data_IF_580591012238
#
_entry.id   IF_580591012238
#
_cell.length_a   1.000
_cell.length_b   1.000
_cell.length_c   1.000
_cell.angle_alpha   90.00
_cell.angle_beta   90.00
_cell.angle_gamma   90.00
#
_symmetry.space_group_name_H-M   'P 1'
#
loop_
_entity.id
_entity.type
_entity.pdbx_description
1 polymer ?
#
# COMPACT_ATOMS: atom_id res chain seq x y z
N UNK A 1 44.49 52.68 -60.91
CA UNK A 1 44.38 53.95 -61.31
C UNK A 1 43.79 54.87 -60.31
N UNK A 2 44.25 55.62 -60.12
CA UNK A 2 43.79 57.03 -60.29
C UNK A 2 43.05 57.66 -59.12
N UNK A 3 43.45 58.22 -58.24
CA UNK A 3 43.73 59.65 -57.91
C UNK A 3 42.97 60.66 -57.63
N UNK A 4 42.17 61.59 -56.18
CA UNK A 4 43.46 61.98 -55.96
C UNK A 4 42.64 63.88 -55.78
N UNK A 5 42.95 64.21 -54.27
CA UNK A 5 43.01 65.76 -54.19
C UNK A 5 41.96 66.30 -54.11
N UNK A 6 41.82 66.90 -52.83
CA UNK A 6 42.50 67.98 -52.33
C UNK A 6 41.45 69.10 -52.35
N UNK A 7 41.69 70.11 -50.57
CA UNK A 7 42.01 70.83 -50.50
C UNK A 7 40.57 72.55 -50.06
N UNK A 8 40.45 72.99 -49.08
CA UNK A 8 40.88 74.18 -48.53
C UNK A 8 39.80 74.96 -47.49
N UNK A 9 40.30 74.82 -46.10
CA UNK A 9 39.89 76.30 -45.64
C UNK A 9 40.09 77.64 -45.83
N UNK A 10 39.43 78.57 -45.56
CA UNK A 10 38.90 79.16 -44.50
C UNK A 10 38.25 79.79 -44.02
N UNK A 11 38.41 80.11 -42.05
CA UNK A 11 38.41 81.43 -41.58
C UNK A 11 36.66 82.49 -41.39
N UNK A 12 36.42 82.86 -40.69
CA UNK A 12 36.07 83.61 -39.93
C UNK A 12 35.06 84.00 -38.67
N UNK A 13 35.44 84.84 -38.06
CA UNK A 13 35.16 84.72 -36.52
C UNK A 13 34.12 85.69 -36.02
N UNK A 14 33.60 85.16 -35.33
CA UNK A 14 32.67 86.69 -34.52
C UNK A 14 32.48 86.44 -33.06
N UNK A 15 32.82 86.57 -32.11
CA UNK A 15 32.43 86.47 -30.52
C UNK A 15 31.03 86.83 -30.47
N UNK A 16 30.12 86.22 -29.64
CA UNK A 16 29.28 86.70 -28.88
C UNK A 16 29.09 86.58 -27.61
N UNK A 17 28.82 86.87 -27.03
CA UNK A 17 28.72 87.08 -25.49
C UNK A 17 28.08 86.08 -24.25
N UNK A 18 28.19 85.90 -23.54
CA UNK A 18 27.80 85.33 -22.47
C UNK A 18 26.47 85.44 -21.73
N UNK A 19 25.76 84.68 -21.77
CA UNK A 19 24.47 84.98 -20.80
C UNK A 19 24.27 83.63 -19.70
N UNK A 20 24.76 83.68 -18.74
CA UNK A 20 24.84 83.03 -17.46
C UNK A 20 23.39 82.61 -16.67
N UNK A 21 22.55 82.04 -17.41
CA UNK A 21 21.18 81.19 -16.85
C UNK A 21 21.60 79.94 -16.08
N UNK A 22 21.76 80.05 -14.86
CA UNK A 22 21.10 79.27 -13.75
C UNK A 22 20.14 78.42 -14.36
N UNK A 23 20.47 76.92 -14.46
CA UNK A 23 19.87 76.03 -14.40
C UNK A 23 19.41 75.45 -13.33
N UNK A 24 18.49 74.97 -12.55
CA UNK A 24 17.50 74.71 -11.57
C UNK A 24 17.71 73.29 -12.18
N UNK A 25 18.85 72.32 -10.88
CA UNK A 25 18.62 71.15 -10.68
C UNK A 25 17.27 70.35 -10.60
N UNK A 26 17.12 69.37 -11.54
CA UNK A 26 15.66 68.43 -11.20
C UNK A 26 15.81 67.69 -10.24
N UNK A 27 14.87 67.28 -9.00
CA UNK A 27 15.36 66.56 -8.19
C UNK A 27 15.26 65.52 -8.87
N UNK A 28 16.38 63.94 -7.94
CA UNK A 28 16.65 63.13 -8.63
C UNK A 28 15.65 62.03 -7.77
N UNK A 29 14.84 61.15 -8.53
CA UNK A 29 13.97 60.23 -8.45
C UNK A 29 15.05 59.34 -8.07
N UNK A 30 14.78 59.03 -6.37
CA UNK A 30 15.38 58.11 -5.71
C UNK A 30 14.82 56.56 -6.53
N UNK A 31 15.48 55.67 -7.43
CA UNK A 31 15.95 54.52 -8.07
C UNK A 31 15.31 53.49 -7.11
N UNK A 32 14.77 52.85 -6.56
CA UNK A 32 14.45 51.47 -6.25
C UNK A 32 15.63 51.11 -6.97
N UNK A 33 16.75 50.33 -5.99
CA UNK A 33 17.66 49.62 -6.79
C UNK A 33 16.74 48.14 -6.92
N UNK A 34 16.25 47.17 -7.73
CA UNK A 34 15.69 46.18 -7.99
C UNK A 34 16.69 45.19 -7.85
N UNK A 35 17.05 44.88 -7.03
CA UNK A 35 17.81 43.73 -6.61
C UNK A 35 17.53 42.73 -7.75
N UNK A 36 18.13 42.40 -8.82
CA UNK A 36 18.41 41.41 -10.09
C UNK A 36 19.49 39.85 -9.18
N UNK A 37 18.37 39.15 -8.53
CA UNK A 37 18.66 37.76 -8.57
C UNK A 37 19.69 37.31 -9.57
N UNK A 38 20.94 36.42 -9.64
CA UNK A 38 21.42 35.98 -10.78
C UNK A 38 20.43 35.27 -11.53
N UNK A 39 20.07 34.51 -13.02
CA UNK A 39 19.24 33.68 -12.94
C UNK A 39 19.53 32.37 -12.39
N UNK A 40 20.78 31.62 -12.20
CA UNK A 40 21.54 30.39 -11.69
C UNK A 40 20.45 30.33 -10.60
N UNK A 41 20.56 31.34 -9.97
CA UNK A 41 19.60 31.44 -8.28
C UNK A 41 18.33 31.20 -8.43
N UNK A 42 17.64 31.61 -9.41
CA UNK A 42 16.07 30.99 -9.58
C UNK A 42 16.06 29.69 -10.18
N UNK A 43 16.97 29.53 -11.45
CA UNK A 43 16.72 27.66 -11.37
C UNK A 43 17.39 26.76 -10.46
N UNK A 44 18.42 27.20 -9.40
CA UNK A 44 18.80 26.28 -8.27
C UNK A 44 17.13 26.54 -7.31
N UNK A 45 16.92 27.46 -7.13
CA UNK A 45 15.66 27.36 -6.26
C UNK A 45 14.59 26.19 -6.63
N UNK A 46 14.28 26.53 -7.81
CA UNK A 46 13.15 26.02 -8.70
C UNK A 46 13.53 24.40 -8.71
N UNK A 47 14.90 24.13 -8.80
CA UNK A 47 15.22 22.74 -8.69
C UNK A 47 15.47 22.49 -7.29
N UNK A 48 15.12 22.94 -6.52
CA UNK A 48 15.24 22.67 -4.54
C UNK A 48 13.70 22.14 -4.36
N UNK A 49 13.18 23.34 -4.86
CA UNK A 49 11.66 23.36 -4.93
C UNK A 49 10.90 21.91 -5.62
N UNK A 50 11.16 22.00 -7.03
CA UNK A 50 11.29 20.37 -7.70
C UNK A 50 11.36 19.19 -6.67
N UNK A 51 12.79 18.86 -6.11
CA UNK A 51 13.23 18.09 -5.66
C UNK A 51 12.27 17.60 -4.20
N UNK A 52 12.24 18.47 -3.61
CA UNK A 52 11.38 18.35 -2.30
C UNK A 52 9.81 17.90 -2.95
N UNK A 53 9.33 18.35 -3.86
CA UNK A 53 7.99 18.25 -4.41
C UNK A 53 8.07 16.79 -4.54
N UNK A 54 9.22 16.21 -5.54
CA UNK A 54 9.49 14.69 -5.66
C UNK A 54 9.43 13.89 -4.46
N UNK A 55 10.01 14.23 -3.81
CA UNK A 55 10.66 13.67 -2.48
C UNK A 55 9.61 13.55 -1.49
N UNK A 56 8.85 14.73 -1.63
CA UNK A 56 7.11 14.22 -0.73
C UNK A 56 6.28 13.75 -1.85
N UNK A 57 6.13 13.84 -2.99
CA UNK A 57 5.23 12.98 -3.66
C UNK A 57 6.13 11.28 -3.82
N UNK A 58 6.99 11.47 -3.63
CA UNK A 58 7.89 9.78 -3.95
C UNK A 58 7.32 9.15 -1.94
N UNK A 59 7.42 10.01 -1.02
CA UNK A 59 7.51 9.56 -0.08
C UNK A 59 5.73 9.15 0.68
N UNK A 60 4.81 10.12 -0.07
CA UNK A 60 3.71 10.40 0.39
C UNK A 60 2.47 9.34 -0.79
N UNK A 61 2.84 9.28 -2.05
CA UNK A 61 2.10 8.11 -2.78
C UNK A 61 2.79 7.16 -3.25
N UNK A 62 4.16 7.09 -3.49
CA UNK A 62 5.30 5.78 -3.79
C UNK A 62 5.94 4.95 -2.60
N UNK A 63 5.96 5.51 -1.58
CA UNK A 63 6.36 5.10 -0.38
C UNK A 63 5.33 4.53 0.52
N UNK A 64 5.41 2.91 1.20
CA UNK A 64 4.69 1.91 1.39
C UNK A 64 3.34 2.56 2.37
N UNK A 65 2.46 2.56 2.02
CA UNK A 65 1.40 3.17 2.89
C UNK A 65 1.22 3.17 4.38
N UNK A 66 2.35 2.05 5.12
CA UNK A 66 2.41 2.15 6.65
C UNK A 66 3.06 3.64 7.41
N UNK A 67 3.43 4.30 6.26
CA UNK A 67 4.14 5.58 7.16
C UNK A 67 3.21 6.44 7.13
N UNK A 68 2.25 6.41 6.00
CA UNK A 68 1.12 7.68 5.67
C UNK A 68 0.22 7.71 7.11
N UNK A 69 -0.06 6.24 7.25
CA UNK A 69 -1.17 6.40 7.79
C UNK A 69 -0.80 6.45 9.58
N UNK A 70 0.50 5.93 9.94
CA UNK A 70 1.08 6.33 11.21
C UNK A 70 1.46 7.68 11.50
N UNK A 71 1.81 8.31 10.63
CA UNK A 71 1.71 10.03 10.91
C UNK A 71 0.50 10.56 11.13
N UNK A 72 -0.49 10.02 10.70
CA UNK A 72 -1.84 10.69 11.33
C UNK A 72 -2.70 10.04 12.25
N UNK A 73 -2.45 8.64 12.32
CA UNK A 73 -3.11 8.03 13.41
C UNK A 73 -2.41 7.23 14.84
N UNK A 74 -1.34 7.75 14.85
CA UNK A 74 -0.18 7.22 15.73
C UNK A 74 -0.03 5.65 15.59
N UNK A 75 0.71 5.05 16.86
CA UNK A 75 0.94 3.71 16.73
C UNK A 75 -0.31 3.08 16.85
N UNK A 76 -0.04 1.67 15.93
CA UNK A 76 -1.16 0.77 16.26
C UNK A 76 -1.46 0.17 17.37
N UNK A 77 -3.15 0.60 17.61
CA UNK A 77 -3.52 0.17 19.00
C UNK A 77 -3.93 -1.21 18.62
N UNK A 78 -3.83 -2.05 19.48
CA UNK A 78 -4.40 -3.43 19.44
C UNK A 78 -5.64 -3.54 20.35
N UNK A 79 -6.58 -4.20 19.29
CA UNK A 79 -8.43 -4.43 20.23
C UNK A 79 -8.07 -5.06 21.57
N UNK A 80 -8.98 -4.68 22.61
CA UNK A 80 -9.06 -5.39 23.44
C UNK A 80 -10.08 -6.39 23.58
N UNK A 81 -10.21 -7.82 24.29
CA UNK A 81 -11.34 -8.37 23.93
C UNK A 81 -11.43 -9.67 22.97
N UNK A 82 -10.30 -10.02 22.70
CA UNK A 82 -9.75 -10.69 21.68
C UNK A 82 -8.84 -11.30 22.30
N UNK A 83 -8.98 -12.33 22.11
CA UNK A 83 -7.62 -13.58 22.59
C UNK A 83 -7.03 -14.61 21.57
N UNK A 84 -7.56 -14.82 20.47
CA UNK A 84 -6.66 -15.54 19.72
C UNK A 84 -6.25 -14.01 18.43
N UNK A 85 -4.81 -14.49 17.99
CA UNK A 85 -4.06 -13.05 17.45
C UNK A 85 -3.41 -13.69 16.28
N UNK A 86 -2.86 -13.52 15.27
CA UNK A 86 -2.07 -14.09 14.10
C UNK A 86 -1.81 -12.99 13.27
N UNK A 87 -1.18 -13.03 12.31
CA UNK A 87 -0.60 -12.30 11.71
C UNK A 87 -0.99 -12.85 9.92
N UNK A 88 -0.53 -11.86 8.91
CA UNK A 88 0.03 -12.11 7.57
C UNK A 88 0.86 -12.27 6.92
N UNK A 89 1.00 -12.61 6.01
CA UNK A 89 2.70 -12.62 5.79
C UNK A 89 2.90 -13.09 4.42
N UNK A 90 3.73 -12.37 3.50
CA UNK A 90 4.02 -12.64 2.07
C UNK A 90 5.69 -12.28 1.64
N UNK A 91 6.08 -12.45 0.28
CA UNK A 91 7.55 -12.49 0.28
C UNK A 91 7.83 -10.69 0.89
N UNK A 92 7.20 -10.09 1.08
CA UNK A 92 7.64 -8.60 1.42
C UNK A 92 7.85 -8.75 3.00
N UNK A 93 7.40 -9.65 4.08
CA UNK A 93 8.46 -10.27 4.96
C UNK A 93 9.93 -10.88 4.89
N UNK A 94 10.09 -10.78 3.74
CA UNK A 94 11.72 -11.70 3.75
C UNK A 94 11.90 -13.00 4.76
N UNK A 95 13.02 -12.94 5.37
CA UNK A 95 13.21 -13.76 6.35
C UNK A 95 12.68 -13.83 7.42
N UNK A 96 11.95 -15.09 7.96
CA UNK A 96 11.42 -14.83 9.20
C UNK A 96 11.86 -16.11 10.40
N UNK A 97 12.38 -15.27 11.18
CA UNK A 97 12.94 -16.41 12.39
C UNK A 97 11.64 -16.59 12.83
N UNK A 98 11.72 -18.11 12.55
CA UNK A 98 10.17 -18.67 13.12
C UNK A 98 10.07 -19.44 14.96
N UNK A 99 11.42 -20.02 15.13
CA UNK A 99 11.23 -19.29 16.77
C UNK A 99 11.22 -18.79 17.52
N UNK A 100 11.46 -17.16 17.05
CA UNK A 100 11.57 -16.08 17.71
C UNK A 100 9.74 -15.40 17.75
N UNK A 101 9.22 -15.85 16.28
CA UNK A 101 7.70 -15.49 16.39
C UNK A 101 6.83 -16.63 17.12
N UNK A 102 7.12 -17.68 16.87
CA UNK A 102 6.39 -18.92 18.50
C UNK A 102 6.53 -18.50 19.35
N UNK A 103 7.64 -17.69 19.67
CA UNK A 103 7.63 -17.18 21.39
C UNK A 103 6.60 -15.36 21.41
N UNK A 104 6.92 -15.19 20.24
CA UNK A 104 5.98 -13.74 19.94
C UNK A 104 4.68 -13.64 20.47
N UNK A 105 4.36 -12.15 20.94
CA UNK A 105 2.70 -11.86 21.57
C UNK A 105 2.72 -10.85 20.39
N UNK A 106 1.49 -10.85 20.46
CA UNK A 106 0.24 -9.55 19.58
C UNK A 106 -0.26 -9.10 20.79
N UNK A 107 0.18 -7.50 21.44
CA UNK A 107 -0.54 -6.88 22.49
C UNK A 107 -0.18 -8.11 23.36
N UNK A 108 -1.23 -9.01 24.42
CA UNK A 108 -1.24 -9.80 25.54
C UNK A 108 -1.38 -11.25 24.85
N UNK A 109 -1.18 -11.61 24.09
CA UNK A 109 -1.56 -12.85 23.28
C UNK A 109 -1.05 -13.30 22.45
N UNK A 110 -0.55 -14.45 22.87
CA UNK A 110 0.40 -15.09 21.45
C UNK A 110 -0.12 -14.91 20.56
N UNK A 111 1.14 -15.35 19.40
CA UNK A 111 0.95 -15.68 17.91
C UNK A 111 0.01 -17.20 18.05
N UNK A 112 -0.96 -17.36 17.44
CA UNK A 112 -1.75 -18.22 17.61
C UNK A 112 -1.78 -18.75 15.76
N UNK A 113 -2.08 -18.11 14.70
CA UNK A 113 -1.77 -18.22 13.57
C UNK A 113 -1.67 -17.48 12.23
N UNK A 114 -1.39 -17.61 11.40
CA UNK A 114 -0.78 -17.22 9.79
C UNK A 114 -0.97 -17.54 8.60
N UNK A 115 -1.80 -16.61 8.24
CA UNK A 115 -1.82 -16.48 6.70
C UNK A 115 -0.67 -16.23 6.23
N UNK A 116 -0.86 -16.98 5.11
CA UNK A 116 0.64 -16.87 3.75
C UNK A 116 0.33 -16.84 2.62
N UNK A 117 0.85 -15.87 1.78
CA UNK A 117 0.69 -15.85 0.31
C UNK A 117 1.02 -17.23 0.30
N UNK A 118 -0.09 -17.47 -1.04
CA UNK A 118 0.56 -18.38 -1.79
C UNK A 118 0.23 -18.33 -3.66
N UNK A 119 -0.71 -17.72 -3.98
CA UNK A 119 -0.30 -16.97 -5.12
C UNK A 119 -1.30 -15.88 -5.64
N UNK A 120 -0.94 -15.44 -6.96
CA UNK A 120 -1.80 -14.25 -7.39
C UNK A 120 -1.78 -14.58 -8.47
N UNK A 121 -3.16 -13.91 -9.52
CA UNK A 121 -3.66 -14.15 -10.60
C UNK A 121 -3.23 -16.12 -11.27
N UNK A 122 -3.20 -16.22 -12.48
CA UNK A 122 -2.94 -17.19 -12.61
C UNK A 122 -1.65 -17.99 -12.92
N UNK A 123 -0.47 -17.34 -12.38
CA UNK A 123 0.73 -17.56 -12.42
C UNK A 123 1.90 -17.56 -11.72
N UNK A 124 1.30 -16.54 -11.32
CA UNK A 124 2.34 -15.87 -9.86
C UNK A 124 2.29 -16.58 -8.95
N UNK A 125 3.76 -17.59 -8.16
CA UNK A 125 3.76 -17.98 -6.81
C UNK A 125 4.40 -17.48 -6.16
N UNK A 126 4.44 -17.24 -4.75
CA UNK A 126 4.50 -16.13 -3.43
C UNK A 126 6.32 -16.80 -3.34
N UNK A 127 7.27 -16.28 -3.64
CA UNK A 127 8.76 -16.74 -4.01
C UNK A 127 9.12 -17.32 -2.40
N UNK A 128 8.47 -17.16 -1.01
CA UNK A 128 8.48 -17.58 -0.06
C UNK A 128 7.67 -18.41 0.54
N UNK A 129 6.07 -19.02 0.07
CA UNK A 129 5.24 -19.69 0.23
C UNK A 129 5.80 -20.63 0.87
N UNK A 130 6.21 -21.96 -0.22
CA UNK A 130 6.58 -23.25 0.06
C UNK A 130 7.72 -23.19 1.72
N UNK A 131 8.67 -22.45 1.75
CA UNK A 131 9.54 -22.18 2.56
C UNK A 131 8.52 -21.93 4.01
N UNK A 132 7.77 -20.61 3.79
CA UNK A 132 6.93 -20.23 5.20
C UNK A 132 6.04 -20.76 5.94
N UNK A 133 5.26 -22.20 4.60
CA UNK A 133 4.11 -23.07 5.28
C UNK A 133 5.00 -24.02 5.47
N UNK A 134 5.74 -24.79 5.22
CA UNK A 134 6.47 -25.63 5.90
C UNK A 134 7.02 -25.50 7.65
N UNK A 135 7.62 -24.33 7.51
CA UNK A 135 7.76 -23.49 8.88
C UNK A 135 6.92 -23.31 9.72
N UNK A 136 5.54 -22.66 9.51
CA UNK A 136 4.24 -22.50 10.04
C UNK A 136 4.35 -23.59 10.73
N UNK A 137 3.89 -24.55 10.19
CA UNK A 137 3.76 -25.94 11.03
C UNK A 137 4.28 -26.47 11.56
N UNK A 138 6.10 -26.76 11.58
CA UNK A 138 6.87 -27.15 12.40
C UNK A 138 7.07 -26.21 13.66
N UNK A 139 6.43 -25.17 13.77
CA UNK A 139 6.87 -23.99 14.40
C UNK A 139 5.56 -23.59 15.62
N UNK A 140 4.21 -25.17 15.32
CA UNK A 140 3.25 -25.22 15.81
C UNK A 140 1.93 -23.78 15.53
N UNK A 141 2.05 -23.30 14.62
CA UNK A 141 1.43 -21.99 14.53
C UNK A 141 -0.23 -22.83 13.34
N UNK A 142 -1.24 -22.52 13.92
CA UNK A 142 -2.25 -22.66 12.78
C UNK A 142 -2.24 -21.78 11.33
N UNK A 143 -1.85 -22.60 10.61
CA UNK A 143 -1.52 -22.06 9.32
C UNK A 143 -2.70 -22.04 8.33
N UNK A 144 -3.30 -20.69 7.28
CA UNK A 144 -3.66 -20.64 5.98
C UNK A 144 -3.01 -20.22 5.05
N UNK A 145 -3.03 -20.55 3.97
CA UNK A 145 -2.68 -19.99 2.60
C UNK A 145 -3.97 -19.00 2.33
N UNK A 146 -3.34 -17.82 0.98
CA UNK A 146 -4.11 -16.95 0.51
C UNK A 146 -3.94 -16.94 -0.64
N UNK A 147 -5.23 -16.74 -1.71
CA UNK A 147 -5.03 -16.11 -3.25
C UNK A 147 -5.20 -14.73 -3.38
N UNK A 148 -4.48 -14.03 -3.89
CA UNK A 148 -4.57 -12.60 -4.26
C UNK A 148 -5.07 -12.97 -5.54
N UNK A 149 -6.78 -12.60 -5.37
CA UNK A 149 -7.04 -12.41 -6.63
C UNK A 149 -6.95 -10.98 -8.11
N UNK A 150 -7.06 -11.59 -8.77
CA UNK A 150 -6.85 -10.78 -10.45
C UNK A 150 -8.14 -10.29 -10.94
N UNK A 151 -8.86 -9.11 -10.63
CA UNK A 151 -9.49 -9.63 -11.96
C UNK A 151 -9.46 -8.62 -13.38
N UNK A 152 -10.36 -9.26 -13.87
CA UNK A 152 -10.19 -9.33 -15.78
C UNK A 152 -9.55 -10.80 -16.00
N UNK A 153 -8.65 -11.51 -15.19
CA UNK A 153 -7.87 -12.72 -15.27
C UNK A 153 -9.05 -13.94 -14.71
N UNK A 154 -8.94 -14.74 -15.88
CA UNK A 154 -9.96 -15.93 -15.65
C UNK A 154 -9.99 -16.61 -14.26
N UNK A 155 -11.23 -16.37 -13.66
CA UNK A 155 -11.06 -16.85 -12.24
C UNK A 155 -11.07 -18.79 -12.35
N UNK A 156 -11.29 -19.48 -13.59
CA UNK A 156 -11.10 -20.84 -13.30
C UNK A 156 -9.71 -21.30 -13.25
N UNK A 157 -8.83 -20.78 -13.71
CA UNK A 157 -7.60 -20.56 -14.36
C UNK A 157 -6.79 -20.17 -13.22
N UNK A 158 -7.52 -18.63 -12.22
CA UNK A 158 -6.76 -18.58 -11.13
C UNK A 158 -7.23 -19.55 -9.80
N UNK A 159 -8.26 -20.73 -9.41
CA UNK A 159 -8.49 -21.23 -8.55
C UNK A 159 -7.53 -22.66 -9.20
N UNK A 160 -7.78 -22.65 -10.04
CA UNK A 160 -6.87 -24.09 -10.38
C UNK A 160 -5.66 -23.98 -10.39
N UNK A 161 -4.92 -22.62 -10.38
CA UNK A 161 -3.34 -22.86 -9.87
C UNK A 161 -3.24 -22.60 -8.17
N UNK A 162 -4.29 -21.66 -7.66
CA UNK A 162 -4.10 -22.07 -6.42
C UNK A 162 -4.18 -23.18 -5.91
N UNK A 163 -5.32 -24.50 -6.40
CA UNK A 163 -5.59 -25.43 -6.06
C UNK A 163 -3.88 -26.37 -6.35
N UNK A 164 -3.51 -25.99 -7.18
CA UNK A 164 -2.03 -26.87 -7.62
C UNK A 164 -0.83 -26.48 -6.51
N UNK A 165 -1.11 -25.21 -6.33
CA UNK A 165 0.32 -24.59 -5.30
C UNK A 165 0.10 -24.75 -4.30
N UNK A 166 -1.39 -24.24 -3.38
CA UNK A 166 -1.55 -24.28 -2.28
C UNK A 166 -1.23 -25.87 -1.54
N UNK A 167 -2.52 -26.87 -1.92
CA UNK A 167 -2.00 -27.81 -1.21
C UNK A 167 -2.64 -28.20 0.08
N UNK A 168 -3.68 -27.56 0.71
CA UNK A 168 -3.88 -27.21 2.08
C UNK A 168 -3.91 -29.42 2.83
N UNK A 169 -3.96 -28.90 3.62
CA UNK A 169 -3.49 -30.22 4.75
C UNK A 169 -4.31 -30.10 5.52
N UNK A 170 -5.49 -31.59 6.23
CA UNK A 170 -5.95 -31.05 7.67
C UNK A 170 -5.04 -30.72 8.70
N UNK A 171 -5.89 -29.85 9.47
CA UNK A 171 -5.58 -29.04 10.72
C UNK A 171 -4.82 -27.53 9.99
N UNK A 172 -4.79 -27.11 8.64
CA UNK A 172 -4.79 -25.79 7.96
C UNK A 172 -6.23 -25.56 8.05
N UNK A 173 -5.83 -23.58 7.90
CA UNK A 173 -7.23 -22.96 7.76
C UNK A 173 -7.52 -23.16 6.38
N UNK A 174 -9.57 -23.04 6.37
CA UNK A 174 -9.87 -22.96 4.86
C UNK A 174 -8.94 -21.54 3.98
N UNK A 175 -8.72 -22.51 2.68
CA UNK A 175 -8.66 -21.59 1.47
C UNK A 175 -9.43 -20.10 1.52
N UNK A 176 -8.04 -19.02 1.59
CA UNK A 176 -8.41 -17.64 1.60
C UNK A 176 -8.58 -16.93 -0.15
N UNK A 177 -9.89 -16.29 0.11
CA UNK A 177 -9.85 -15.51 -1.95
C UNK A 177 -9.76 -14.25 -1.16
N UNK A 178 -8.31 -13.56 -1.32
CA UNK A 178 -7.96 -12.03 -1.27
C UNK A 178 -8.13 -11.47 -2.38
N UNK A 179 -9.59 -10.58 -2.12
CA UNK A 179 -10.01 -9.39 -3.07
C UNK A 179 -9.91 -7.73 -2.63
N UNK A 180 -9.47 -6.95 -3.47
CA UNK A 180 -9.25 -5.92 -2.98
C UNK A 180 -9.45 -4.73 -4.22
N UNK A 181 -9.31 -5.52 -5.38
CA UNK A 181 -9.28 -4.31 -6.47
C UNK A 181 -10.85 -5.21 -7.29
N UNK A 182 -11.41 -4.04 -8.15
CA UNK A 182 -12.33 -4.10 -8.72
C UNK A 182 -11.91 -4.47 -10.81
N UNK A 183 -10.39 -3.97 -10.97
CA UNK A 183 -10.07 -4.08 -12.42
C UNK A 183 -11.04 -3.23 -13.12
N UNK A 184 -11.99 -2.28 -13.44
CA UNK A 184 -12.64 -1.86 -13.76
C UNK A 184 -13.74 -2.44 -14.10
N UNK A 185 -14.35 -3.87 -13.51
CA UNK A 185 -14.80 -4.61 -13.96
C UNK A 185 -16.22 -4.02 -13.34
N UNK A 186 -17.98 -4.81 -13.95
CA UNK A 186 -19.00 -3.89 -13.02
C UNK A 186 -19.08 -4.96 -11.69
N UNK A 187 -19.93 -4.53 -10.82
CA UNK A 187 -20.03 -4.96 -9.76
C UNK A 187 -20.73 -6.77 -10.09
N UNK A 188 -21.13 -6.57 -10.73
CA UNK A 188 -21.96 -7.65 -11.50
C UNK A 188 -20.79 -8.79 -12.10
N UNK A 189 -19.93 -8.18 -13.03
CA UNK A 189 -18.90 -9.07 -13.16
C UNK A 189 -18.12 -9.16 -12.45
N UNK A 190 -17.94 -8.55 -11.53
CA UNK A 190 -16.66 -8.75 -10.34
C UNK A 190 -17.32 -10.08 -9.42
N UNK A 191 -18.68 -9.48 -9.20
CA UNK A 191 -18.90 -11.02 -7.80
C UNK A 191 -19.48 -12.24 -8.63
N UNK A 192 -19.76 -12.27 -9.99
CA UNK A 192 -19.61 -13.57 -10.82
C UNK A 192 -18.14 -14.15 -10.75
N UNK A 193 -17.42 -13.72 -11.21
CA UNK A 193 -15.61 -14.08 -11.19
C UNK A 193 -15.46 -14.64 -9.77
N UNK A 194 -15.52 -14.03 -8.84
CA UNK A 194 -15.16 -13.98 -7.14
C UNK A 194 -15.77 -15.82 -7.02
N UNK A 195 -17.02 -15.33 -7.44
CA UNK A 195 -18.06 -16.85 -7.29
C UNK A 195 -17.64 -18.13 -7.98
N UNK A 196 -17.23 -17.98 -9.25
CA UNK A 196 -16.78 -19.22 -9.82
C UNK A 196 -15.94 -19.35 -8.84
N UNK A 197 -14.43 -18.51 -8.59
CA UNK A 197 -13.15 -18.77 -7.68
C UNK A 197 -13.56 -19.55 -6.85
N UNK A 198 -14.91 -19.54 -5.88
CA UNK A 198 -14.99 -19.74 -4.71
C UNK A 198 -15.66 -21.07 -4.50
N UNK A 199 -16.83 -21.25 -5.85
CA UNK A 199 -17.39 -22.66 -5.63
C UNK A 199 -16.49 -23.76 -6.56
N UNK A 200 -15.10 -23.31 -7.23
CA UNK A 200 -14.20 -24.29 -7.50
C UNK A 200 -13.37 -24.63 -6.36
N UNK A 201 -12.88 -23.72 -5.63
CA UNK A 201 -12.19 -24.31 -4.36
C UNK A 201 -12.91 -24.95 -3.16
N UNK A 202 -14.27 -24.52 -2.79
CA UNK A 202 -15.13 -25.07 -2.29
C UNK A 202 -15.15 -26.31 -2.67
N UNK A 203 -15.71 -26.61 -4.03
CA UNK A 203 -15.78 -27.98 -4.60
C UNK A 203 -14.65 -29.14 -4.26
N UNK A 204 -13.51 -28.44 -4.17
CA UNK A 204 -11.83 -29.06 -3.94
C UNK A 204 -11.80 -29.85 -2.60
N UNK A 205 -12.07 -28.97 -1.70
CA UNK A 205 -12.15 -28.72 0.00
C UNK A 205 -13.05 -29.12 0.69
N UNK A 206 -14.29 -28.73 -0.05
CA UNK A 206 -15.36 -29.34 0.81
C UNK A 206 -16.00 -28.51 1.74
N UNK A 207 -15.14 -27.69 1.78
CA UNK A 207 -15.29 -26.31 3.20
C UNK A 207 -15.27 -24.73 2.53
N UNK A 208 -16.25 -24.00 2.92
CA UNK A 208 -16.56 -22.75 2.57
C UNK A 208 -15.09 -21.86 2.37
N UNK A 209 -14.39 -21.60 1.67
CA UNK A 209 -13.46 -20.67 1.61
C UNK A 209 -13.53 -19.34 2.09
N UNK A 210 -12.88 -18.70 2.99
CA UNK A 210 -12.31 -17.38 3.85
C UNK A 210 -12.13 -16.37 2.44
N UNK A 211 -13.16 -15.25 2.49
CA UNK A 211 -12.97 -13.76 1.83
C UNK A 211 -12.43 -13.01 2.54
N UNK A 212 -11.46 -12.95 2.09
CA UNK A 212 -10.85 -11.09 2.88
C UNK A 212 -10.54 -10.30 1.05
N UNK A 213 -11.14 -8.99 1.85
CA UNK A 213 -11.27 -8.00 1.23
C UNK A 213 -11.33 -6.41 2.70
N UNK A 214 -11.10 -5.92 1.97
CA UNK A 214 -11.35 -3.98 3.06
C UNK A 214 -12.68 -3.92 3.06
N UNK A 215 -13.31 -3.33 4.47
CA UNK A 215 -14.54 -2.80 4.53
C UNK A 215 -15.32 -2.10 3.78
N UNK A 216 -14.35 -1.11 3.22
CA UNK A 216 -14.96 -0.20 2.32
C UNK A 216 -15.31 -1.01 0.76
N UNK A 217 -14.50 -1.88 0.82
CA UNK A 217 -14.48 -2.62 -0.65
C UNK A 217 -15.75 -4.00 -0.60
N UNK A 218 -16.08 -3.98 0.80
CA UNK A 218 -16.90 -5.05 1.03
C UNK A 218 -18.61 -4.72 0.81
N UNK A 219 -18.60 -3.33 1.43
CA UNK A 219 -19.53 -2.85 1.55
C UNK A 219 -20.08 -2.12 -0.06
N UNK A 220 -19.12 -1.87 -0.58
CA UNK A 220 -19.72 -1.27 -2.04
C UNK A 220 -19.69 -2.74 -2.99
N UNK A 221 -19.10 -3.68 -2.94
CA UNK A 221 -19.00 -4.83 -4.09
C UNK A 221 -19.61 -6.29 -3.72
N UNK A 222 -19.31 -6.28 -2.25
CA UNK A 222 -19.93 -7.92 -1.97
C UNK A 222 -20.73 -8.27 -0.99
N UNK A 223 -21.55 -7.14 -0.65
CA UNK A 223 -22.76 -6.99 0.48
C UNK A 223 -24.04 -6.91 -0.13
N UNK A 224 -24.02 -8.34 -0.85
CA UNK A 224 -25.34 -9.07 -1.31
C UNK A 224 -25.04 -10.71 -0.52
N UNK A 225 -26.26 -10.97 -0.52
CA UNK A 225 -27.00 -12.31 -0.36
C UNK A 225 -26.36 -13.77 -0.06
N UNK A 226 -25.63 -13.15 -1.57
CA UNK A 226 -25.06 -14.19 -2.37
C UNK A 226 -23.41 -14.84 -1.46
N UNK A 227 -22.90 -13.91 -1.00
CA UNK A 227 -21.47 -13.70 -0.10
C UNK A 227 -21.92 -14.25 1.55
N UNK A 228 -23.23 -13.37 1.93
CA UNK A 228 -23.09 -13.74 3.10
C UNK A 228 -22.84 -14.90 4.31
N UNK A 229 -22.82 -16.11 3.60
CA UNK A 229 -22.51 -17.83 4.42
C UNK A 229 -20.88 -17.34 4.34
N UNK A 230 -20.05 -16.73 4.04
CA UNK A 230 -18.54 -17.06 3.55
C UNK A 230 -17.96 -16.72 4.75
N UNK A 231 -17.28 -17.04 5.22
CA UNK A 231 -16.60 -16.97 6.45
C UNK A 231 -15.76 -15.46 6.18
N UNK A 232 -15.82 -14.26 7.04
CA UNK A 232 -15.19 -12.92 6.08
C UNK A 232 -13.93 -12.69 6.86
N UNK A 233 -13.05 -12.43 5.88
CA UNK A 233 -11.54 -11.59 7.03
C UNK A 233 -11.47 -10.30 6.18
N UNK A 234 -12.11 -9.67 7.73
CA UNK A 234 -12.20 -8.05 7.38
C UNK A 234 -10.91 -7.04 7.13
N UNK A 235 -10.13 -6.23 6.23
CA UNK A 235 -9.66 -5.21 6.70
C UNK A 235 -10.18 -3.87 6.61
N UNK A 236 -9.69 -3.55 7.96
CA UNK A 236 -10.03 -2.00 8.35
C UNK A 236 -9.23 -1.78 9.49
N UNK A 237 -8.14 -0.27 9.51
CA UNK A 237 -7.31 -0.53 10.02
C UNK A 237 -7.52 0.82 10.58
N UNK A 238 -7.24 1.00 11.59
CA UNK A 238 -6.71 2.21 12.87
C UNK A 238 -8.58 2.84 13.31
N UNK A 239 -9.24 1.95 13.64
CA UNK A 239 -10.54 1.55 14.33
C UNK A 239 -10.04 0.91 15.64
N UNK A 240 -11.05 1.21 16.57
CA UNK A 240 -11.24 0.83 17.72
C UNK A 240 -11.90 -0.09 17.98
N UNK A 241 -12.82 -0.41 16.82
CA UNK A 241 -14.19 -2.19 16.88
C UNK A 241 -14.05 -1.58 15.19
N UNK A 242 -14.61 -2.97 14.80
CA UNK A 242 -14.76 -3.35 13.55
C UNK A 242 -16.50 -2.72 13.42
N UNK A 243 -16.37 -1.75 12.74
CA UNK A 243 -17.98 -0.92 11.96
C UNK A 243 -18.53 -2.05 11.40
N UNK A 244 -18.35 -2.95 10.86
CA UNK A 244 -19.18 -3.81 10.10
C UNK A 244 -19.84 -4.70 11.13
N UNK A 245 -21.06 -4.55 11.14
CA UNK A 245 -22.46 -4.97 11.76
C UNK A 245 -22.97 -6.61 11.13
N UNK A 246 -22.36 -7.13 10.03
CA UNK A 246 -22.26 -8.55 9.66
C UNK A 246 -21.30 -9.55 10.45
N UNK A 247 -21.91 -11.00 10.00
CA UNK A 247 -20.70 -11.65 10.74
C UNK A 247 -19.19 -11.83 9.68
N UNK A 248 -18.71 -11.73 10.96
CA UNK A 248 -17.20 -11.81 10.41
C UNK A 248 -16.68 -12.50 11.30
N UNK A 249 -15.32 -13.50 10.47
CA UNK A 249 -14.32 -14.20 11.22
C UNK A 249 -13.23 -14.09 11.82
N UNK A 250 -12.73 -13.34 10.85
CA UNK A 250 -11.04 -12.27 10.86
C UNK A 250 -11.66 -10.88 10.73
N UNK A 251 -10.10 -10.06 11.39
CA UNK A 251 -10.24 -8.58 11.34
C UNK A 251 -8.82 -8.61 11.49
N UNK A 252 -8.68 -8.03 9.89
CA UNK A 252 -7.11 -7.02 9.93
C UNK A 252 -7.16 -5.34 10.33
N UNK A 253 -6.57 -6.04 11.07
CA UNK A 253 -6.73 -4.19 12.52
C UNK A 253 -5.44 -3.48 12.48
N UNK A 254 -4.68 -3.99 11.79
CA UNK A 254 -3.12 -2.91 11.68
C UNK A 254 -2.19 -3.44 10.20
N UNK A 255 -1.77 -2.79 9.67
CA UNK A 255 -0.81 -2.90 8.83
C UNK A 255 0.76 -2.88 9.11
N UNK A 256 1.02 -2.23 10.53
CA UNK A 256 2.12 -1.82 10.82
C UNK A 256 2.64 -2.50 11.99
N UNK A 257 2.20 -3.72 12.30
CA UNK A 257 2.81 -4.35 13.64
C UNK A 257 4.27 -4.60 13.56
N UNK A 258 4.84 -4.58 14.74
CA UNK A 258 6.23 -4.90 14.93
C UNK A 258 6.31 -6.02 15.82
N UNK A 259 6.38 -7.07 15.16
CA UNK A 259 6.54 -8.76 16.35
C UNK A 259 7.98 -9.36 15.74
N UNK A 260 8.21 -10.72 16.95
CA UNK A 260 9.40 -10.56 17.62
C UNK A 260 9.60 -11.54 16.16
N UNK A 261 10.95 -12.13 15.53
CA UNK A 261 11.19 -12.84 14.33
C UNK A 261 10.48 -12.01 13.19
N UNK A 262 10.41 -11.36 12.38
CA UNK A 262 10.04 -10.67 11.74
C UNK A 262 10.88 -9.11 11.59
N UNK A 263 11.31 -8.89 10.37
CA UNK A 263 11.82 -7.79 10.23
C UNK A 263 11.12 -6.80 9.63
N UNK A 264 11.15 -5.41 10.16
CA UNK A 264 10.16 -4.42 9.59
C UNK A 264 8.73 -4.90 10.04
N UNK A 265 7.32 -4.48 9.33
CA UNK A 265 6.08 -4.05 9.86
C UNK A 265 5.36 -5.59 9.25
N UNK A 266 4.39 -5.97 10.25
CA UNK A 266 3.62 -7.20 9.42
C UNK A 266 2.23 -6.76 9.65
N UNK A 267 1.06 -7.72 8.84
CA UNK A 267 -0.48 -7.20 9.37
C UNK A 267 -0.50 -8.21 10.63
N UNK A 268 -1.39 -7.39 11.14
CA UNK A 268 -1.98 -8.00 12.58
C UNK A 268 -3.49 -8.39 12.46
N UNK A 269 -3.66 -9.91 12.61
CA UNK A 269 -5.00 -10.30 12.84
C UNK A 269 -5.57 -10.85 14.18
N UNK A 270 -7.07 -10.25 14.54
CA UNK A 270 -7.78 -11.26 15.43
C UNK A 270 -8.88 -12.16 14.45
N UNK A 271 -8.92 -13.14 15.28
CA UNK A 271 -10.05 -14.36 15.42
C UNK A 271 -10.96 -14.01 16.16
N UNK A 272 -12.37 -13.71 15.49
CA UNK A 272 -13.66 -13.14 16.47
C UNK A 272 -14.31 -14.56 17.28
N UNK A 273 -13.21 -15.58 17.98
CA UNK A 273 -13.90 -16.61 18.73
C UNK A 273 -12.86 -16.94 19.41
N UNK A 274 -12.99 -18.10 20.53
CA UNK A 274 -11.64 -18.99 20.97
C UNK A 274 -10.22 -20.03 20.26
N UNK A 275 -9.52 -20.33 21.02
CA UNK A 275 -8.33 -20.59 20.28
C UNK A 275 -9.43 -22.33 19.80
N UNK A 276 -10.35 -23.23 20.28
CA UNK A 276 -11.07 -24.17 20.53
C UNK A 276 -11.50 -24.02 19.00
N UNK A 277 -12.65 -22.43 18.57
CA UNK A 277 -13.39 -22.38 17.75
C UNK A 277 -12.59 -22.26 16.72
N UNK A 278 -10.95 -21.90 16.54
CA UNK A 278 -10.36 -21.60 15.69
C UNK A 278 -9.44 -22.93 14.99
N UNK A 279 -9.37 -24.04 15.97
CA UNK A 279 -8.99 -25.14 15.58
C UNK A 279 -10.48 -25.90 14.83
N UNK A 280 -11.64 -25.58 15.19
CA UNK A 280 -11.90 -26.73 14.50
C UNK A 280 -12.71 -25.56 13.35
N UNK A 281 -12.23 -24.44 13.44
CA UNK A 281 -12.61 -24.22 11.75
C UNK A 281 -11.82 -24.56 10.85
N UNK A 282 -10.14 -25.26 11.05
CA UNK A 282 -9.49 -25.78 10.49
C UNK A 282 -9.87 -27.11 9.02
N UNK A 283 -9.59 -27.15 8.30
CA UNK A 283 -9.49 -28.57 7.78
C UNK A 283 -9.73 -29.91 8.17
N UNK A 284 -10.97 -30.57 8.04
CA UNK A 284 -11.37 -31.97 8.78
C UNK A 284 -9.96 -32.88 8.26
N UNK A 285 -9.75 -33.93 9.22
CA UNK A 285 -8.99 -35.49 8.71
C UNK A 285 -10.04 -35.79 7.30
N UNK A 286 -9.26 -36.55 6.64
CA UNK A 286 -10.00 -37.17 5.12
C UNK A 286 -10.38 -38.58 5.96
N UNK A 287 -11.94 -38.67 6.00
CA UNK A 287 -12.28 -39.77 6.46
C UNK A 287 -12.39 -41.38 6.00
#
# INVERSE_FOLDING_TARGET
MTASKTLKSPSGGARHKSSNKRRKKAPTKGGWRVFRFPSWLLWLGGFLIAAVYIGFFYHFFVSPFSFRWRAIYGEPKFPDGYEVRGIDISHYQDRIDWERLRNASIGNAPVSFVFIKATEGEEMLDENFNLNFAKSRRNDLIRGAYHFFVPGVNPRKQAAFYLKMAQLEPGDLPPVLDIEKNGNLSPEQLRRDVKIWLDAVEAEYGVKPILYTGYKFKMQYLNTPEFDDYPYWIAHYYVEELEYKGKWTFWQHTDCGKISGIKGFVDCNIFNGSLQELMELTLPEAE
#
